data_IF_288412171468
#
_entry.id   IF_288412171468
#
_cell.length_a   1.000
_cell.length_b   1.000
_cell.length_c   1.000
_cell.angle_alpha   90.00
_cell.angle_beta   90.00
_cell.angle_gamma   90.00
#
_symmetry.space_group_name_H-M   'P 1'
#
loop_
_entity.id
_entity.type
_entity.pdbx_description
1 polymer ?
#
# COMPACT_ATOMS: atom_id res chain seq x y z
N UNK A 1 -14.52 9.39 -12.52
CA UNK A 1 -12.99 9.75 -11.71
C UNK A 1 -12.36 11.28 -12.10
N UNK A 2 -11.77 12.04 -11.19
CA UNK A 2 -10.56 13.09 -11.58
C UNK A 2 -10.16 12.80 -12.82
N UNK A 3 -9.14 13.69 -13.45
CA UNK A 3 -7.60 13.50 -13.70
C UNK A 3 -6.60 13.56 -13.05
N UNK A 4 -5.62 12.98 -13.38
CA UNK A 4 -4.13 12.49 -12.75
C UNK A 4 -3.64 13.77 -11.85
N UNK A 5 -3.76 14.88 -12.56
CA UNK A 5 -3.52 16.35 -12.54
C UNK A 5 -4.15 17.03 -11.18
N UNK A 6 -5.68 16.85 -11.23
CA UNK A 6 -6.82 17.42 -10.09
C UNK A 6 -6.34 16.25 -8.96
N UNK A 7 -5.88 15.12 -9.30
CA UNK A 7 -5.79 13.92 -7.81
C UNK A 7 -4.69 15.10 -7.05
N UNK A 8 -3.37 14.74 -7.93
CA UNK A 8 -2.38 15.01 -8.00
C UNK A 8 -2.46 16.91 -6.36
N UNK A 9 -3.05 17.96 -7.58
CA UNK A 9 -3.74 19.11 -6.55
C UNK A 9 -4.48 18.82 -5.78
N UNK A 10 -4.98 18.29 -5.02
CA UNK A 10 -5.61 17.94 -4.09
C UNK A 10 -5.06 17.36 -3.45
N UNK A 11 -3.97 16.67 -3.68
CA UNK A 11 -3.06 15.88 -2.38
C UNK A 11 -1.85 16.33 -1.78
N UNK A 12 -1.54 17.30 -2.84
CA UNK A 12 -0.90 18.50 -2.07
C UNK A 12 -1.40 19.32 -1.10
N UNK A 13 -2.30 19.69 -1.40
CA UNK A 13 -3.11 20.22 0.10
C UNK A 13 -3.51 19.70 1.16
N UNK A 14 -3.78 17.71 1.10
CA UNK A 14 -4.59 17.22 2.49
C UNK A 14 -3.31 16.37 2.80
N UNK A 15 -2.07 16.44 1.90
CA UNK A 15 -1.18 15.80 2.79
C UNK A 15 0.50 17.20 3.21
N UNK A 16 1.07 16.54 3.97
CA UNK A 16 1.93 17.35 4.70
C UNK A 16 2.97 16.95 3.33
N UNK A 17 4.17 18.27 2.93
CA UNK A 17 5.14 18.13 1.80
C UNK A 17 6.17 17.14 1.72
N UNK A 18 6.21 16.74 3.21
CA UNK A 18 7.17 15.06 3.03
C UNK A 18 6.51 14.06 2.61
N UNK A 19 5.23 13.76 2.62
CA UNK A 19 3.98 12.74 2.33
C UNK A 19 3.58 12.47 0.78
N UNK A 20 3.08 14.34 0.49
CA UNK A 20 2.82 14.36 -1.22
C UNK A 20 4.55 13.77 -1.72
N UNK A 21 5.23 14.18 -1.23
CA UNK A 21 6.96 13.53 -2.14
C UNK A 21 7.21 12.16 -2.18
N UNK A 22 6.52 11.90 -1.17
CA UNK A 22 6.64 9.96 -1.32
C UNK A 22 5.42 9.59 -1.64
N UNK A 23 4.08 9.96 -1.83
CA UNK A 23 3.31 9.59 -2.83
C UNK A 23 3.90 10.07 -4.65
N UNK A 24 4.22 10.59 -5.05
CA UNK A 24 5.11 11.03 -6.00
C UNK A 24 6.08 9.90 -6.18
N UNK A 25 7.02 9.42 -5.45
CA UNK A 25 7.70 8.44 -5.17
C UNK A 25 6.99 7.44 -5.82
N UNK A 26 6.29 6.79 -4.90
CA UNK A 26 5.62 5.76 -5.22
C UNK A 26 4.93 5.69 -6.63
N UNK A 27 4.42 6.85 -7.21
CA UNK A 27 3.88 6.40 -8.16
C UNK A 27 4.34 6.34 -9.14
N UNK A 28 5.75 6.96 -9.01
CA UNK A 28 6.92 6.36 -9.78
C UNK A 28 6.92 5.47 -10.29
N UNK A 29 7.54 4.60 -8.90
CA UNK A 29 7.87 3.24 -8.78
C UNK A 29 6.61 2.38 -9.50
N UNK A 30 5.53 2.57 -8.63
CA UNK A 30 4.26 1.69 -9.57
C UNK A 30 4.01 2.08 -10.86
N UNK A 31 4.57 2.83 -11.70
CA UNK A 31 4.75 2.80 -12.73
C UNK A 31 5.52 2.32 -13.56
N UNK A 32 7.05 2.34 -13.23
CA UNK A 32 7.79 1.51 -13.29
C UNK A 32 7.90 -0.08 -13.33
N UNK A 33 7.29 -0.53 -12.05
CA UNK A 33 6.62 -2.14 -11.80
C UNK A 33 5.81 -2.37 -12.46
N UNK A 34 4.96 -1.43 -12.76
CA UNK A 34 3.64 -2.13 -13.98
C UNK A 34 4.12 -2.34 -15.34
N UNK A 35 4.99 -1.71 -15.79
CA UNK A 35 5.81 -1.65 -17.11
C UNK A 35 6.45 -2.99 -16.96
N UNK A 36 7.09 -3.19 -16.16
CA UNK A 36 8.45 -4.51 -15.98
C UNK A 36 7.10 -5.63 -16.16
N UNK A 37 6.01 -5.77 -15.36
CA UNK A 37 5.58 -6.52 -15.01
C UNK A 37 4.22 -7.11 -15.95
N UNK A 38 3.90 -5.92 -16.76
CA UNK A 38 2.74 -5.98 -17.79
C UNK A 38 1.80 -5.67 -16.72
N UNK A 39 1.45 -5.22 -15.95
CA UNK A 39 0.36 -4.52 -15.01
C UNK A 39 -0.41 -3.52 -15.89
N UNK A 40 -1.54 -3.17 -15.80
CA UNK A 40 -1.99 -1.39 -16.00
C UNK A 40 -1.60 -0.51 -15.44
N UNK A 41 -0.36 0.68 -15.83
CA UNK A 41 0.11 1.79 -15.72
C UNK A 41 -0.62 2.72 -15.63
N UNK A 42 -1.96 2.82 -15.72
CA UNK A 42 -2.59 3.89 -15.58
C UNK A 42 -3.72 4.03 -13.47
N UNK A 43 -3.43 2.21 -13.90
CA UNK A 43 -4.32 1.87 -12.08
C UNK A 43 -3.18 1.97 -11.22
N UNK A 44 -1.73 1.83 -11.71
CA UNK A 44 -0.73 1.74 -11.23
C UNK A 44 -0.39 3.12 -10.96
N UNK A 45 -0.29 4.12 -11.27
CA UNK A 45 0.26 5.76 -11.62
C UNK A 45 -1.03 6.00 -10.15
N UNK A 46 -2.71 5.89 -10.44
CA UNK A 46 -3.70 6.81 -9.46
C UNK A 46 -3.25 5.90 -8.57
N UNK A 47 -3.36 4.53 -8.56
CA UNK A 47 -3.05 3.62 -6.70
C UNK A 47 -2.18 3.96 -6.13
N UNK A 48 -1.11 4.55 -6.74
CA UNK A 48 0.18 4.71 -6.11
C UNK A 48 0.09 6.45 -5.48
N UNK A 49 -0.29 7.16 -6.42
CA UNK A 49 -0.65 8.33 -6.04
C UNK A 49 -1.41 8.60 -4.68
N UNK A 50 -2.80 7.59 -4.77
CA UNK A 50 -3.65 8.34 -3.61
C UNK A 50 -3.65 7.06 -2.61
N UNK A 51 -2.29 6.09 -2.06
CA UNK A 51 -2.22 5.76 -1.27
C UNK A 51 -2.33 5.85 0.10
N UNK A 52 -1.99 6.79 0.07
CA UNK A 52 -1.91 7.28 1.30
C UNK A 52 -2.58 8.26 1.93
N UNK A 53 -3.36 9.00 0.61
CA UNK A 53 -4.65 10.24 0.85
C UNK A 53 -5.41 10.66 2.43
N UNK A 54 -5.28 9.19 3.06
CA UNK A 54 -5.53 9.46 4.48
C UNK A 54 -4.68 9.78 5.37
N UNK A 55 -3.15 9.63 5.68
CA UNK A 55 -2.43 9.26 6.24
C UNK A 55 -2.24 10.88 7.28
N UNK A 56 -2.53 11.74 7.08
CA UNK A 56 -2.10 12.95 7.79
C UNK A 56 -3.51 13.75 8.54
N UNK A 57 -4.28 12.55 8.62
CA UNK A 57 -5.55 12.59 9.38
C UNK A 57 -5.39 12.16 10.86
N UNK A 58 -5.85 13.14 11.84
CA UNK A 58 -5.66 12.86 13.45
C UNK A 58 -7.19 11.85 13.41
N UNK A 59 -6.67 11.34 15.29
CA UNK A 59 -7.32 10.16 15.36
C UNK A 59 -9.05 10.99 15.31
N UNK A 60 -9.55 12.28 15.64
CA UNK A 60 -10.87 12.27 15.78
C UNK A 60 -11.36 12.06 14.36
N UNK A 61 -10.79 12.83 13.39
CA UNK A 61 -11.18 12.66 12.32
C UNK A 61 -11.23 11.35 11.74
N UNK A 62 -10.15 10.54 11.77
CA UNK A 62 -10.31 9.18 12.00
C UNK A 62 -11.45 8.33 12.23
N UNK A 63 -11.91 8.32 13.82
CA UNK A 63 -13.17 8.14 14.14
C UNK A 63 -14.46 8.28 13.76
N UNK A 64 -14.13 9.86 13.21
CA UNK A 64 -15.13 10.26 12.63
C UNK A 64 -15.79 9.86 11.07
N UNK A 65 -14.82 9.40 10.45
CA UNK A 65 -15.08 8.59 9.12
C UNK A 65 -15.17 7.15 9.10
N UNK A 66 -14.16 6.49 9.57
CA UNK A 66 -14.82 5.14 10.39
C UNK A 66 -16.37 4.80 10.48
N UNK A 67 -17.24 5.62 11.23
CA UNK A 67 -18.81 5.62 11.55
C UNK A 67 -19.34 5.98 10.61
N UNK A 68 -18.72 7.46 9.82
CA UNK A 68 -19.35 7.84 8.55
C UNK A 68 -19.27 6.75 7.19
N UNK A 69 -18.28 5.73 7.16
CA UNK A 69 -18.36 4.99 6.39
C UNK A 69 -18.52 3.69 6.26
N UNK A 70 -19.08 3.46 7.93
CA UNK A 70 -18.87 2.40 8.53
C UNK A 70 -18.24 1.31 8.32
N UNK A 71 -16.88 1.42 8.12
CA UNK A 71 -15.68 0.24 8.38
C UNK A 71 -16.08 -0.49 9.08
N UNK A 72 -15.79 -2.13 8.73
CA UNK A 72 -15.58 -3.22 9.62
C UNK A 72 -14.01 -3.41 9.98
N UNK A 73 -13.86 -2.47 11.33
CA UNK A 73 -12.03 -2.82 11.52
C UNK A 73 -12.36 -3.65 12.80
N UNK A 74 -10.95 -4.73 12.67
CA UNK A 74 -10.73 -5.53 13.74
C UNK A 74 -9.87 -5.06 14.83
N UNK A 75 -9.72 -5.77 15.94
CA UNK A 75 -8.99 -5.11 17.29
C UNK A 75 -7.46 -4.65 17.12
N UNK A 76 -7.00 -5.01 16.01
CA UNK A 76 -6.04 -4.72 15.86
C UNK A 76 -5.82 -3.48 15.14
N UNK A 77 -6.49 -3.31 13.75
CA UNK A 77 -6.89 -1.90 13.20
C UNK A 77 -7.66 -0.74 14.03
N UNK A 78 -7.95 -0.93 15.05
CA UNK A 78 -8.60 -0.08 16.21
C UNK A 78 -7.42 -0.05 17.24
N UNK A 79 -6.34 -1.22 17.50
CA UNK A 79 -5.67 -0.85 18.45
C UNK A 79 -4.29 -0.43 17.70
N UNK A 80 -4.18 0.40 16.31
CA UNK A 80 -3.25 0.22 15.56
C UNK A 80 -3.71 1.37 14.61
N UNK A 81 -4.20 2.66 15.19
CA UNK A 81 -4.88 3.73 14.21
C UNK A 81 -3.77 3.92 13.10
N UNK A 82 -2.72 4.14 12.70
CA UNK A 82 -1.65 4.17 11.79
C UNK A 82 -2.00 3.07 10.73
N UNK A 83 -2.67 2.35 11.16
CA UNK A 83 -2.98 0.70 10.04
C UNK A 83 -4.23 1.75 9.18
N UNK A 84 -4.87 1.99 9.74
CA UNK A 84 -6.54 2.62 9.47
C UNK A 84 -6.56 3.14 8.45
N UNK A 85 -5.69 4.15 7.66
CA UNK A 85 -5.38 5.03 6.59
C UNK A 85 -5.89 4.71 5.24
N UNK A 86 -5.40 3.06 5.57
CA UNK A 86 -4.97 2.00 4.10
C UNK A 86 -6.98 2.15 3.55
N UNK A 87 -7.77 0.81 4.53
CA UNK A 87 -8.99 1.02 4.17
C UNK A 87 -9.93 2.22 4.52
N UNK A 88 -9.34 3.35 5.08
CA UNK A 88 -9.81 4.79 5.01
C UNK A 88 -9.34 5.58 4.24
N UNK A 89 -8.26 5.37 3.78
CA UNK A 89 -7.83 5.70 1.54
C UNK A 89 -8.75 5.46 1.04
N UNK A 90 -8.92 4.13 1.15
CA UNK A 90 -9.84 3.41 0.01
C UNK A 90 -11.84 4.08 -0.21
N UNK A 91 -11.48 3.70 1.19
CA UNK A 91 -13.22 4.46 1.17
C UNK A 91 -13.15 6.36 0.85
N UNK A 92 -12.41 7.19 1.16
CA UNK A 92 -12.08 8.67 0.85
C UNK A 92 -12.18 8.54 -0.52
N UNK A 93 -11.14 7.99 -0.85
CA UNK A 93 -10.89 7.45 -2.50
C UNK A 93 -12.42 8.32 -3.52
N UNK A 94 -13.54 7.38 -3.28
CA UNK A 94 -14.42 7.14 -3.77
C UNK A 94 -15.34 8.37 -3.77
N UNK A 95 -14.80 9.33 -2.72
CA UNK A 95 -15.75 10.51 -2.25
C UNK A 95 -14.86 11.61 -2.97
N UNK A 96 -13.70 11.41 -2.49
CA UNK A 96 -12.25 12.91 -2.85
C UNK A 96 -12.12 12.83 -4.68
N UNK A 97 -12.03 11.56 -4.77
CA UNK A 97 -11.20 11.44 -6.28
C UNK A 97 -12.50 11.00 -7.55
N UNK A 98 -13.64 10.40 -7.18
CA UNK A 98 -14.64 9.77 -7.45
C UNK A 98 -14.12 8.33 -8.72
N UNK A 99 -13.28 7.86 -7.66
CA UNK A 99 -12.33 6.12 -8.01
C UNK A 99 -13.69 5.25 -8.23
N UNK A 100 -14.08 4.83 -8.72
CA UNK A 100 -14.56 3.94 -8.59
C UNK A 100 -13.85 2.04 -9.33
N UNK A 101 -12.63 2.21 -9.59
CA UNK A 101 -12.41 0.90 -9.88
C UNK A 101 -11.64 0.31 -8.79
N UNK A 102 -12.54 -0.96 -8.64
CA UNK A 102 -12.16 -1.91 -7.59
C UNK A 102 -10.64 -2.36 -7.10
N UNK A 103 -10.10 -2.86 -8.74
CA UNK A 103 -8.53 -3.02 -8.41
C UNK A 103 -7.32 -1.75 -7.68
N UNK A 104 -8.20 -0.55 -8.03
CA UNK A 104 -7.04 0.84 -7.50
C UNK A 104 -7.91 1.01 -5.66
N UNK A 105 -9.04 0.40 -5.30
CA UNK A 105 -9.59 0.56 -4.42
C UNK A 105 -9.31 -0.08 -3.95
N UNK A 106 -8.75 -1.38 -4.21
CA UNK A 106 -8.12 -2.42 -2.94
C UNK A 106 -6.63 -2.60 -3.11
N UNK A 107 -5.79 -2.20 -3.87
CA UNK A 107 -4.44 -1.65 -3.95
C UNK A 107 -4.29 -0.64 -3.16
N UNK A 108 -4.86 0.73 -3.12
CA UNK A 108 -4.94 1.39 -1.64
C UNK A 108 -5.22 0.46 -0.12
N UNK A 109 -6.58 0.11 -0.74
CA UNK A 109 -7.01 -0.64 1.02
C UNK A 109 -6.02 -1.69 1.54
N UNK A 110 -5.19 -2.12 0.84
CA UNK A 110 -4.29 -3.28 1.49
C UNK A 110 -3.13 -2.92 0.97
N UNK A 111 -2.50 -1.82 0.81
CA UNK A 111 -1.20 -1.34 1.07
C UNK A 111 -0.05 -1.86 2.07
N UNK A 112 -1.12 -1.18 3.03
CA UNK A 112 -0.01 -1.19 4.62
C UNK A 112 -0.01 -2.93 4.72
N UNK A 113 -0.92 -3.83 5.11
CA UNK A 113 -0.62 -5.43 5.36
C UNK A 113 -0.77 -6.17 4.09
N UNK A 114 -0.49 -5.83 3.22
CA UNK A 114 -1.27 -6.76 1.72
C UNK A 114 -2.88 -7.71 2.58
N UNK A 115 -2.93 -8.72 1.87
CA UNK A 115 -3.87 -9.96 1.90
C UNK A 115 -3.42 -10.96 1.07
N UNK A 116 -4.04 -11.93 1.57
CA UNK A 116 -4.28 -13.65 0.68
C UNK A 116 -4.80 -13.17 -0.90
N UNK A 117 -3.87 -13.79 -1.64
CA UNK A 117 -4.47 -13.76 -3.20
C UNK A 117 -4.15 -12.25 -3.98
N UNK A 118 -3.35 -11.64 -3.05
CA UNK A 118 -3.24 -10.06 -3.82
C UNK A 118 -3.21 -10.27 -5.35
N UNK A 119 -3.96 -9.44 -6.36
CA UNK A 119 -3.56 -9.60 -7.95
C UNK A 119 -2.37 -8.30 -8.20
N UNK A 120 -1.93 -8.59 -8.76
CA UNK A 120 -0.52 -7.73 -9.84
C UNK A 120 -0.50 -6.63 -9.25
N UNK A 121 -1.78 -5.59 -9.61
CA UNK A 121 -1.67 -4.28 -9.41
C UNK A 121 -1.25 -3.74 -7.36
N UNK A 122 -2.34 -4.73 -6.64
CA UNK A 122 -2.24 -4.61 -5.35
C UNK A 122 -0.61 -4.65 -4.55
N UNK A 123 -0.04 -5.92 -4.99
CA UNK A 123 1.61 -6.24 -5.14
C UNK A 123 2.87 -5.22 -5.11
N UNK A 124 2.24 -4.45 -6.69
CA UNK A 124 3.25 -3.37 -6.98
C UNK A 124 2.81 -2.24 -6.11
N UNK A 125 2.05 -1.89 -5.64
CA UNK A 125 1.41 -0.89 -5.08
C UNK A 125 1.83 -1.08 -3.38
N UNK A 126 2.01 -2.49 -2.62
CA UNK A 126 2.29 -2.67 -1.55
C UNK A 126 4.05 -2.44 -1.66
N UNK A 127 4.74 -3.36 -2.67
CA UNK A 127 5.79 -2.88 -3.08
C UNK A 127 6.57 -1.73 -2.72
N UNK A 128 5.98 -1.18 -4.06
CA UNK A 128 6.66 0.46 -4.69
C UNK A 128 6.17 1.51 -3.10
N UNK A 129 5.30 1.34 -2.39
CA UNK A 129 5.50 2.25 -0.94
C UNK A 129 6.82 1.69 -0.48
N UNK A 130 7.16 0.86 -0.33
CA UNK A 130 8.34 0.03 0.64
C UNK A 130 9.55 -0.03 0.12
N UNK A 131 9.78 0.10 -1.60
CA UNK A 131 11.00 0.47 -1.81
C UNK A 131 11.19 1.93 -2.85
N UNK A 132 10.19 2.81 -2.79
CA UNK A 132 10.21 4.50 -3.48
C UNK A 132 11.43 5.13 -3.00
N UNK A 133 12.06 5.96 -4.11
CA UNK A 133 13.79 5.75 -4.03
C UNK A 133 14.17 6.92 -2.74
N UNK A 134 13.04 7.77 -1.91
CA UNK A 134 12.98 8.35 -0.63
C UNK A 134 13.14 7.34 0.88
N UNK A 135 13.09 5.62 0.24
CA UNK A 135 12.71 5.27 1.30
C UNK A 135 14.86 4.87 1.72
N UNK A 136 14.83 4.82 2.82
CA UNK A 136 16.43 4.43 3.54
C UNK A 136 16.44 3.85 4.72
N UNK A 137 16.81 2.73 4.38
CA UNK A 137 17.05 1.42 5.58
C UNK A 137 17.50 0.25 5.24
N UNK A 138 18.18 -0.78 6.10
CA UNK A 138 18.92 -1.32 5.99
C UNK A 138 18.20 -2.56 5.28
N UNK A 139 18.78 -2.90 3.99
CA UNK A 139 18.10 -3.98 3.57
C UNK A 139 17.19 -3.68 1.93
N UNK A 140 17.02 -2.02 1.71
CA UNK A 140 16.28 -1.45 1.13
C UNK A 140 16.38 -2.03 -0.54
N UNK A 141 17.65 -1.71 -0.18
CA UNK A 141 18.82 -2.06 -1.49
C UNK A 141 18.77 -3.37 -1.93
N UNK A 142 18.46 -4.20 -1.25
CA UNK A 142 18.36 -5.78 -2.03
C UNK A 142 16.85 -6.00 -2.49
N UNK A 143 15.80 -5.16 -1.52
CA UNK A 143 14.77 -5.51 -2.01
C UNK A 143 14.62 -4.85 -3.27
N UNK A 144 14.86 -3.72 -3.47
CA UNK A 144 14.68 -2.96 -5.28
C UNK A 144 15.44 -3.69 -5.94
N UNK A 145 16.66 -4.83 -5.89
CA UNK A 145 17.42 -5.61 -6.85
C UNK A 145 16.10 -6.36 -7.17
N UNK A 146 15.82 -7.36 -6.17
CA UNK A 146 14.81 -8.25 -6.75
C UNK A 146 13.68 -8.07 -6.90
N UNK A 147 13.15 -6.73 -6.79
CA UNK A 147 12.16 -6.20 -7.51
C UNK A 147 11.94 -5.81 -8.67
N UNK A 148 13.53 -5.68 -9.31
CA UNK A 148 13.72 -6.07 -11.13
C UNK A 148 13.73 -7.55 -11.40
N UNK A 149 13.38 -8.67 -10.75
CA UNK A 149 13.30 -10.25 -11.15
C UNK A 149 12.44 -10.74 -10.88
N UNK A 150 11.62 -10.60 -9.78
CA UNK A 150 10.91 -11.34 -9.09
C UNK A 150 9.91 -10.97 -7.98
N UNK A 151 8.32 -10.31 -8.59
CA UNK A 151 7.87 -9.55 -7.83
C UNK A 151 7.53 -10.42 -6.64
N UNK A 152 7.53 -11.39 -6.56
CA UNK A 152 6.42 -12.14 -5.73
C UNK A 152 7.70 -12.46 -4.41
N UNK A 153 9.07 -12.84 -5.22
CA UNK A 153 10.06 -12.90 -3.62
C UNK A 153 10.33 -11.43 -2.88
N UNK A 154 10.36 -10.24 -3.66
CA UNK A 154 10.68 -8.65 -3.01
C UNK A 154 9.45 -8.54 -1.98
N UNK A 155 8.42 -9.33 -2.21
CA UNK A 155 7.03 -8.45 -1.42
C UNK A 155 7.17 -9.32 -0.75
N UNK A 156 7.21 -10.70 -0.97
CA UNK A 156 7.96 -11.42 0.46
C UNK A 156 9.16 -10.88 1.47
N UNK A 157 10.18 -10.69 0.82
CA UNK A 157 11.32 -9.69 1.80
C UNK A 157 10.50 -8.72 2.42
N UNK A 158 10.19 -8.16 1.78
CA UNK A 158 9.20 -6.44 2.69
C UNK A 158 8.75 -6.98 3.17
N UNK A 159 7.61 -8.11 3.48
CA UNK A 159 7.11 -8.78 4.65
C UNK A 159 7.66 -9.54 6.01
N UNK A 160 8.61 -10.02 5.43
CA UNK A 160 9.85 -10.57 6.40
C UNK A 160 10.19 -9.31 7.36
N UNK A 161 10.98 -8.10 6.34
CA UNK A 161 11.52 -6.94 7.08
C UNK A 161 10.29 -6.63 7.99
N UNK A 162 9.32 -6.44 7.00
CA UNK A 162 8.21 -5.58 8.43
C UNK A 162 7.73 -6.19 9.49
N UNK A 163 7.79 -7.54 9.62
CA UNK A 163 7.36 -8.66 10.64
C UNK A 163 8.12 -7.99 11.50
N UNK A 164 10.48 -8.83 11.22
CA UNK A 164 11.07 -8.85 11.96
C UNK A 164 10.75 -7.09 12.82
N UNK A 165 10.90 -6.55 12.03
CA UNK A 165 10.91 -4.81 12.45
C UNK A 165 10.08 -4.73 13.81
N UNK A 166 8.38 -5.65 13.17
CA UNK A 166 7.52 -5.12 14.52
C UNK A 166 7.43 -5.92 15.47
N UNK A 167 8.19 -7.14 15.43
CA UNK A 167 8.74 -8.04 16.93
C UNK A 167 9.70 -6.71 17.74
N UNK A 168 10.73 -6.34 16.50
CA UNK A 168 11.39 -5.70 17.55
C UNK A 168 11.46 -4.47 18.41
N UNK A 169 10.07 -4.07 17.86
CA UNK A 169 9.08 -2.90 18.41
C UNK A 169 8.11 -3.16 19.63
N UNK A 170 8.10 -4.82 19.52
CA UNK A 170 6.39 -5.75 20.33
C UNK A 170 5.41 -4.71 19.99
N UNK A 171 5.44 -4.73 18.61
CA UNK A 171 3.85 -4.28 18.56
C UNK A 171 2.96 -5.50 17.90
N UNK A 172 1.88 -5.17 17.51
CA UNK A 172 0.94 -5.94 17.25
C UNK A 172 1.17 -6.00 15.48
N UNK A 173 1.20 -7.51 15.14
CA UNK A 173 1.05 -7.70 13.52
C UNK A 173 -0.79 -7.99 12.92
N UNK A 174 -0.38 -7.53 12.37
CA UNK A 174 -2.14 -7.94 11.39
C UNK A 174 -2.10 -9.20 11.17
N UNK A 175 -2.81 -10.12 11.24
CA UNK A 175 -3.07 -11.22 10.77
C UNK A 175 -2.92 -11.37 9.21
N UNK A 176 -3.80 -10.68 8.09
CA UNK A 176 -3.29 -10.51 6.79
C UNK A 176 -2.02 -10.11 6.19
N UNK A 177 -0.97 -9.54 6.81
CA UNK A 177 0.31 -9.75 6.88
C UNK A 177 0.66 -11.18 6.98
N UNK A 178 0.55 -11.72 7.92
CA UNK A 178 1.32 -13.22 8.01
C UNK A 178 0.40 -14.18 7.43
N UNK A 179 -0.49 -13.84 6.82
CA UNK A 179 -1.69 -15.02 5.47
C UNK A 179 -0.96 -15.08 4.41
N UNK A 180 -0.87 -13.52 4.13
CA UNK A 180 -0.59 -12.97 2.59
C UNK A 180 0.64 -13.70 2.72
N UNK A 181 1.67 -13.25 3.27
CA UNK A 181 3.53 -14.01 3.18
C UNK A 181 3.62 -15.50 3.49
N UNK A 182 2.74 -15.84 4.01
CA UNK A 182 2.61 -17.54 4.43
C UNK A 182 1.57 -18.46 2.76
N UNK A 183 0.84 -17.52 2.43
CA UNK A 183 0.25 -17.82 1.15
C UNK A 183 1.16 -17.60 -0.01
N UNK A 184 2.19 -16.63 -0.53
CA UNK A 184 3.07 -16.06 -1.21
C UNK A 184 3.81 -17.28 -1.26
N UNK A 185 4.26 -17.77 -0.05
CA UNK A 185 5.45 -18.77 0.04
C UNK A 185 4.84 -20.08 -0.47
N UNK A 186 4.21 -20.48 -0.16
CA UNK A 186 3.40 -21.55 -0.55
C UNK A 186 3.15 -21.64 -2.08
N UNK A 187 2.55 -20.60 -2.71
CA UNK A 187 2.70 -20.69 -4.02
C UNK A 187 3.83 -20.37 -5.25
N UNK A 188 5.07 -19.76 -4.82
CA UNK A 188 6.26 -20.50 -4.63
C UNK A 188 6.85 -21.56 -4.77
N UNK A 189 6.40 -22.34 -3.70
CA UNK A 189 6.71 -23.55 -3.46
C UNK A 189 6.36 -24.70 -4.45
N UNK A 190 4.94 -24.31 -4.95
CA UNK A 190 4.26 -25.32 -5.52
C UNK A 190 5.01 -25.05 -7.21
N UNK A 191 5.47 -23.48 -7.01
CA UNK A 191 5.94 -23.36 -9.07
C UNK A 191 7.15 -24.32 -9.03
N UNK A 192 8.18 -24.63 -8.16
CA UNK A 192 9.25 -25.07 -8.18
C UNK A 192 9.17 -26.27 -7.99
N UNK A 193 7.92 -27.29 -7.44
CA UNK A 193 7.19 -28.65 -7.94
C UNK A 193 7.24 -29.36 -9.19
#
# INVERSE_FOLDING_TARGET
MLSEQEISQRLEHMLTPKRYRHSLGVQATAVELASLYGADVYKASIAGLIHDCAKDLDADQIHALIKKYGLALDDIYLNQLELVHAPLGAALAKDLFDVQDEDILNAVRYHTTGRVDMNLLEKIIYLSDYIEPGRNFDGVNEIRQEAKQDLDKAVIMAMDSTIIYVIKKKGLIHTNTIDARNKLLCKIRERRG
#
